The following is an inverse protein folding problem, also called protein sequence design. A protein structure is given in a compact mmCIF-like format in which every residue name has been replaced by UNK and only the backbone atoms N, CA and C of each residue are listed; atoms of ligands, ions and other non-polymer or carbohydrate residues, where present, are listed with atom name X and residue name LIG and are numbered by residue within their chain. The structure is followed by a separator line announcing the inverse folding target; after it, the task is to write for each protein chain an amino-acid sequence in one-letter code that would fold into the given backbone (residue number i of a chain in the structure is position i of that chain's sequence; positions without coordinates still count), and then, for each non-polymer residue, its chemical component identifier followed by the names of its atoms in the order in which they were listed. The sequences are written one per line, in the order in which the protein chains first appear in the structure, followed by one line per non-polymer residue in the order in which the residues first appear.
data_IF_041680238909
#
_entry.id   IF_041680238909
#
_cell.length_a   1.000
_cell.length_b   1.000
_cell.length_c   1.000
_cell.angle_alpha   90.00
_cell.angle_beta   90.00
_cell.angle_gamma   90.00
#
_symmetry.space_group_name_H-M   'P 1'
#
loop_
_entity.id
_entity.type
_entity.pdbx_description
1 polymer ?
#
# COMPACT_ATOMS: atom_id res chain seq x y z
N UNK A 1 19.83 5.30 12.18
CA UNK A 1 18.93 5.17 10.81
C UNK A 1 18.97 3.87 9.99
N UNK A 2 17.68 3.13 10.01
CA UNK A 2 17.84 1.37 9.44
C UNK A 2 18.33 1.89 8.22
N UNK A 3 19.36 1.19 7.57
CA UNK A 3 19.95 1.10 6.40
C UNK A 3 19.00 0.43 5.15
N UNK A 4 18.10 0.64 4.90
CA UNK A 4 16.84 0.31 4.18
C UNK A 4 17.40 0.43 2.46
N UNK A 5 17.31 -0.95 1.50
CA UNK A 5 18.19 -1.03 0.24
C UNK A 5 17.27 -0.03 -0.39
N UNK A 6 17.55 0.32 -1.32
CA UNK A 6 17.09 1.58 -2.22
C UNK A 6 15.53 0.92 -2.41
N UNK A 7 14.60 1.47 -2.33
CA UNK A 7 12.80 1.29 -1.96
C UNK A 7 12.69 0.58 -3.35
N UNK A 8 13.44 1.09 -4.52
CA UNK A 8 13.55 0.58 -5.69
C UNK A 8 14.17 -1.32 -5.73
N UNK A 9 14.68 -1.34 -4.83
CA UNK A 9 15.35 -2.81 -5.19
C UNK A 9 14.07 -3.95 -4.34
N UNK A 10 13.26 -3.39 -3.56
CA UNK A 10 12.67 -3.82 -2.93
C UNK A 10 11.36 -4.65 -3.87
N UNK A 11 10.68 -3.58 -4.53
CA UNK A 11 9.81 -3.81 -5.99
C UNK A 11 10.53 -2.74 -7.02
N UNK A 12 11.17 -3.99 -8.28
CA UNK A 12 11.77 -2.40 -8.90
C UNK A 12 10.97 -2.48 -10.21
N UNK A 13 9.45 -3.25 -9.87
CA UNK A 13 8.40 -2.96 -11.18
C UNK A 13 7.71 -1.41 -10.58
N UNK A 14 7.71 -0.94 -9.96
CA UNK A 14 7.31 0.52 -9.59
C UNK A 14 8.37 1.55 -9.36
N UNK A 15 8.02 3.23 -9.88
CA UNK A 15 8.88 3.90 -9.99
C UNK A 15 9.57 4.09 -8.52
N UNK A 16 10.76 4.03 -7.78
CA UNK A 16 11.18 4.50 -6.69
C UNK A 16 10.43 6.13 -6.20
N UNK A 17 10.77 6.87 -6.93
CA UNK A 17 9.61 8.25 -6.50
C UNK A 17 8.28 8.04 -5.57
N UNK A 18 7.78 6.98 -6.31
CA UNK A 18 6.28 6.57 -6.36
C UNK A 18 6.31 5.51 -4.80
N UNK A 19 7.10 4.75 -4.81
CA UNK A 19 6.95 3.94 -3.74
C UNK A 19 6.93 4.52 -2.27
N UNK A 20 8.17 5.40 -2.57
CA UNK A 20 8.47 6.56 -1.78
C UNK A 20 7.02 7.71 -1.10
N UNK A 21 6.53 7.66 -2.27
CA UNK A 21 5.65 8.90 -1.86
C UNK A 21 4.61 7.97 -0.99
N UNK A 22 3.85 6.82 -1.64
CA UNK A 22 3.24 6.51 -1.08
C UNK A 22 3.32 5.83 0.42
N UNK A 23 4.35 5.00 0.77
CA UNK A 23 4.78 4.84 1.94
C UNK A 23 5.15 6.05 3.14
N UNK A 24 4.60 7.37 2.45
CA UNK A 24 5.22 8.72 3.68
C UNK A 24 3.52 8.82 3.90
N UNK A 25 2.87 8.67 2.44
CA UNK A 25 1.18 8.94 2.66
C UNK A 25 0.49 7.91 3.38
N UNK A 26 1.17 6.42 3.59
CA UNK A 26 0.54 5.78 4.55
C UNK A 26 1.25 5.26 5.47
N UNK A 27 1.99 5.51 5.96
CA UNK A 27 2.72 5.23 6.91
C UNK A 27 3.49 5.97 8.14
N UNK A 28 3.93 7.78 7.19
CA UNK A 28 4.53 8.98 7.25
C UNK A 28 6.23 7.93 7.29
N UNK A 29 6.60 7.02 7.00
CA UNK A 29 8.07 5.86 7.21
C UNK A 29 8.47 5.68 7.87
N UNK A 30 7.15 5.33 8.75
CA UNK A 30 7.08 4.40 10.04
C UNK A 30 6.64 2.49 10.03
N UNK A 31 7.88 2.18 9.84
CA UNK A 31 7.89 0.39 9.66
C UNK A 31 6.87 -0.51 10.43
N UNK A 32 6.74 -0.07 11.84
CA UNK A 32 5.75 -0.41 12.54
C UNK A 32 4.12 -0.06 12.92
N UNK A 33 4.20 0.86 11.86
CA UNK A 33 2.75 1.06 12.00
C UNK A 33 1.88 0.23 11.83
N UNK A 34 0.54 0.39 13.05
CA UNK A 34 -0.22 -0.72 12.98
C UNK A 34 -1.79 0.40 12.92
N UNK A 35 -2.54 0.44 12.10
CA UNK A 35 -4.26 1.31 12.18
C UNK A 35 -4.75 0.10 12.19
N UNK A 36 -5.81 0.21 12.86
CA UNK A 36 -6.57 -0.75 13.82
C UNK A 36 -7.91 -0.22 13.02
N UNK A 37 -8.97 -0.54 12.01
CA UNK A 37 -10.06 -0.20 11.30
C UNK A 37 -11.27 0.03 11.63
N UNK A 38 -11.72 0.97 11.91
CA UNK A 38 -13.43 0.96 12.56
C UNK A 38 -12.41 1.45 14.39
N UNK A 39 -11.57 1.75 14.92
CA UNK A 39 -11.16 2.41 15.82
C UNK A 39 -10.98 4.09 15.33
N UNK A 40 -11.09 4.32 16.57
CA UNK A 40 -10.97 5.97 17.06
C UNK A 40 -9.52 5.60 16.91
N UNK A 41 -9.39 7.60 16.08
CA UNK A 41 -8.06 7.64 15.83
C UNK A 41 -6.84 7.81 17.65
N UNK A 42 -7.67 7.92 18.33
CA UNK A 42 -7.39 7.83 19.98
C UNK A 42 -6.72 6.69 20.53
N UNK A 43 -7.48 5.85 19.77
CA UNK A 43 -7.54 4.62 20.69
C UNK A 43 -6.31 3.69 19.63
N UNK A 44 -6.05 4.01 18.85
CA UNK A 44 -5.06 3.52 17.59
C UNK A 44 -3.84 2.98 18.22
N UNK A 45 -2.97 1.44 18.51
CA UNK A 45 -2.42 1.18 18.94
C UNK A 45 -0.59 1.95 18.50
N UNK A 46 0.29 2.45 19.39
CA UNK A 46 1.41 2.85 18.94
C UNK A 46 2.74 2.28 19.24
N UNK A 47 2.72 0.65 18.56
CA UNK A 47 4.12 -0.09 18.56
C UNK A 47 5.12 0.83 18.21
N UNK A 48 6.36 0.78 18.55
CA UNK A 48 7.66 0.73 19.00
C UNK A 48 8.95 0.54 18.55
N UNK A 49 8.40 -1.10 18.36
CA UNK A 49 9.27 -2.05 17.92
C UNK A 49 8.63 -3.37 17.06
N UNK A 50 9.24 -3.69 16.35
CA UNK A 50 8.20 -5.38 15.79
C UNK A 50 7.56 -6.31 16.52
N UNK A 51 8.02 -6.59 17.80
CA UNK A 51 7.72 -7.36 19.04
C UNK A 51 5.94 -6.72 18.86
N UNK A 52 6.14 -5.08 19.37
CA UNK A 52 5.25 -4.79 19.83
C UNK A 52 3.88 -4.49 18.90
N UNK A 53 4.16 -4.57 17.52
CA UNK A 53 3.34 -4.38 16.36
C UNK A 53 2.79 -5.49 16.24
N UNK A 54 3.40 -7.00 15.96
CA UNK A 54 3.13 -8.00 15.82
C UNK A 54 1.64 -8.55 17.17
N UNK A 55 2.49 -7.87 18.31
CA UNK A 55 1.14 -8.43 19.24
C UNK A 55 0.11 -7.30 19.12
N UNK A 56 0.49 -6.03 18.67
CA UNK A 56 -0.68 -5.52 18.61
C UNK A 56 -1.84 -6.08 17.11
N UNK A 57 -1.44 -6.50 16.43
CA UNK A 57 -1.81 -6.97 15.05
C UNK A 57 -2.29 -8.41 15.73
N UNK A 58 -1.73 -9.08 16.29
CA UNK A 58 -2.57 -10.25 16.48
C UNK A 58 -3.76 -9.87 17.58
N UNK A 59 -3.73 -8.94 18.28
CA UNK A 59 -4.61 -9.06 19.28
C UNK A 59 -5.65 -8.28 18.32
N UNK A 60 -5.36 -7.38 17.72
CA UNK A 60 -6.65 -7.01 17.30
C UNK A 60 -7.54 -7.69 16.19
N UNK A 61 -6.31 -8.67 15.37
CA UNK A 61 -6.92 -9.66 14.47
C UNK A 61 -7.61 -10.61 15.01
N UNK A 62 -7.41 -10.78 16.32
CA UNK A 62 -8.27 -11.92 17.35
C UNK A 62 -9.53 -11.19 18.12
N UNK A 63 -9.70 -10.08 17.98
CA UNK A 63 -10.74 -9.42 18.27
C UNK A 63 -11.81 -9.23 16.88
N UNK A 64 -11.61 -9.19 15.74
CA UNK A 64 -12.24 -9.31 14.32
C UNK A 64 -12.06 -8.48 14.09
N UNK A 65 -11.19 -7.13 14.26
CA UNK A 65 -10.83 -6.13 13.31
C UNK A 65 -9.70 -6.72 12.24
N UNK A 66 -9.72 -5.64 10.86
CA UNK A 66 -9.12 -5.68 10.75
C UNK A 66 -8.11 -4.71 10.66
N UNK A 67 -6.88 -5.16 10.17
CA UNK A 67 -5.49 -3.86 10.58
C UNK A 67 -4.29 -4.02 9.04
N UNK A 68 -3.88 -2.13 9.02
CA UNK A 68 -3.45 -2.17 8.32
C UNK A 68 -1.67 -2.05 8.77
N UNK A 69 -0.60 -2.19 8.10
CA UNK A 69 0.63 -2.68 8.67
C UNK A 69 1.58 -2.05 8.07
N UNK A 70 2.82 -1.91 8.82
CA UNK A 70 3.92 -1.44 8.26
C UNK A 70 4.12 -0.17 7.18
N UNK A 71 4.77 -0.23 6.88
CA UNK A 71 5.62 1.43 5.36
C UNK A 71 4.10 1.78 4.51
N UNK A 72 4.12 0.23 3.97
CA UNK A 72 3.13 0.31 2.73
C UNK A 72 1.41 0.26 3.57
N UNK A 73 0.97 0.05 4.74
CA UNK A 73 -0.21 0.16 5.72
C UNK A 73 -0.92 -1.58 4.97
N UNK A 74 -0.14 -2.52 4.56
CA UNK A 74 -0.69 -4.20 4.40
C UNK A 74 -1.82 -4.69 5.10
N UNK A 75 -3.21 -4.52 4.68
CA UNK A 75 -4.35 -4.57 5.19
C UNK A 75 -4.34 -6.09 5.55
N UNK A 76 -4.30 -6.66 6.82
CA UNK A 76 -4.72 -8.10 7.20
C UNK A 76 -5.63 -9.01 6.20
N UNK A 77 -6.98 -8.18 5.83
CA UNK A 77 -7.60 -9.09 4.85
C UNK A 77 -6.49 -9.47 3.15
N UNK A 78 -5.91 -9.32 3.31
CA UNK A 78 -4.37 -9.13 2.01
C UNK A 78 -3.78 -10.52 2.80
N UNK A 79 -3.62 -10.82 4.05
CA UNK A 79 -2.35 -11.81 4.21
C UNK A 79 -2.57 -13.10 4.19
N UNK A 80 -3.89 -13.73 3.67
CA UNK A 80 -3.91 -15.38 3.34
C UNK A 80 -3.64 -15.29 2.19
N UNK A 81 -3.84 -14.49 0.77
CA UNK A 81 -3.36 -13.97 -0.33
C UNK A 81 -1.94 -13.75 -0.84
N UNK A 82 -1.43 -12.95 0.40
CA UNK A 82 0.19 -12.68 0.17
C UNK A 82 0.77 -13.58 1.01
N UNK A 83 0.29 -14.92 1.05
CA UNK A 83 1.23 -16.18 1.91
C UNK A 83 1.54 -16.13 3.40
N UNK A 84 0.88 -14.42 3.88
CA UNK A 84 1.55 -14.36 5.64
C UNK A 84 0.59 -15.17 6.23
N UNK A 85 1.23 -15.70 7.13
CA UNK A 85 0.81 -16.80 8.15
C UNK A 85 1.32 -16.19 9.34
N UNK A 86 0.28 -16.41 10.73
CA UNK A 86 0.76 -15.71 12.06
C UNK A 86 2.36 -16.26 12.71
N UNK A 87 2.74 -17.72 12.01
CA UNK A 87 4.47 -17.63 12.44
C UNK A 87 5.38 -16.26 11.56
N UNK A 88 5.11 -16.02 10.65
CA UNK A 88 5.95 -15.22 9.78
C UNK A 88 4.95 -13.65 10.02
N UNK A 89 4.34 -13.87 10.62
CA UNK A 89 3.98 -12.05 10.49
C UNK A 89 5.07 -10.74 11.21
N UNK A 90 5.95 -11.00 11.60
CA UNK A 90 7.23 -10.30 12.23
C UNK A 90 7.38 -10.00 11.14
N UNK A 91 7.92 -10.95 9.74
CA UNK A 91 8.67 -10.59 8.23
C UNK A 91 7.70 -9.27 7.59
N UNK A 92 6.67 -9.56 8.19
CA UNK A 92 5.56 -8.26 7.12
C UNK A 92 5.81 -6.62 7.91
N UNK A 93 6.94 -6.46 8.86
CA UNK A 93 7.25 -5.12 9.41
C UNK A 93 8.62 -5.12 8.76
N UNK A 94 9.60 -6.40 8.18
CA UNK A 94 10.80 -5.88 7.67
C UNK A 94 10.18 -4.98 6.78
N UNK A 95 11.09 -3.85 6.20
CA UNK A 95 11.29 -2.85 5.79
C UNK A 95 10.26 -3.20 4.35
N UNK A 96 11.27 -4.29 3.22
CA UNK A 96 11.92 -4.71 1.81
C UNK A 96 10.56 -5.60 1.88
N UNK A 97 9.68 -6.41 2.84
CA UNK A 97 8.84 -7.28 2.50
C UNK A 97 7.66 -6.60 2.81
N UNK A 98 7.60 -5.68 3.44
CA UNK A 98 6.46 -4.89 3.39
C UNK A 98 6.37 -4.32 2.14
N UNK A 99 7.11 -3.58 1.57
CA UNK A 99 7.06 -2.84 0.44
C UNK A 99 6.63 -3.79 -0.93
N UNK A 100 7.67 -5.23 -0.53
CA UNK A 100 6.91 -6.03 -1.53
C UNK A 100 5.47 -6.52 -1.65
N UNK A 101 5.20 -6.64 -0.47
CA UNK A 101 3.27 -6.67 -0.47
C UNK A 101 2.44 -6.02 -1.05
N UNK A 102 2.78 -4.33 -0.50
CA UNK A 102 2.15 -3.64 -1.21
C UNK A 102 2.23 -2.98 -2.36
N UNK A 103 3.62 -3.45 -2.87
CA UNK A 103 3.42 -3.39 -4.64
C UNK A 103 2.75 -4.41 -4.83
N UNK A 104 2.30 -5.43 -4.60
CA UNK A 104 1.73 -6.79 -4.78
C UNK A 104 0.21 -6.31 -5.15
N UNK A 105 -0.08 -5.59 -4.00
CA UNK A 105 -1.35 -5.18 -3.92
C UNK A 105 -1.62 -4.05 -5.26
N UNK A 106 -0.71 -3.13 -5.07
CA UNK A 106 -1.28 -1.82 -6.33
C UNK A 106 -0.75 -2.23 -7.62
N UNK A 107 -0.04 -3.30 -7.83
CA UNK A 107 0.04 -3.78 -9.51
C UNK A 107 -1.21 -4.64 -9.63
N UNK A 108 -1.80 -5.27 -8.69
CA UNK A 108 -3.31 -6.13 -8.80
C UNK A 108 -4.33 -4.91 -8.77
N UNK A 109 -3.91 -4.26 -8.23
CA UNK A 109 -5.10 -2.65 -8.50
C UNK A 109 -4.41 -2.05 -9.69
N UNK A 110 -3.42 -1.84 -10.23
CA UNK A 110 -3.21 -2.12 -11.66
C UNK A 110 -3.81 -2.58 -12.87
N UNK A 111 -3.36 -4.36 -12.88
CA UNK A 111 -4.38 -5.31 -13.46
C UNK A 111 -5.86 -4.63 -13.47
N UNK A 112 -6.68 -4.57 -12.49
CA UNK A 112 -8.35 -4.01 -12.67
C UNK A 112 -8.35 -3.11 -13.84
N UNK A 113 -7.66 -1.99 -13.80
CA UNK A 113 -7.55 -0.76 -14.82
C UNK A 113 -7.78 -1.28 -16.27
N UNK A 114 -8.15 -0.16 -16.96
CA UNK A 114 -8.12 -0.24 -18.43
C UNK A 114 -6.83 -0.28 -18.94
N UNK A 115 -6.27 -0.80 -19.90
CA UNK A 115 -5.43 -0.96 -20.38
C UNK A 115 -5.26 0.16 -22.03
N UNK A 116 -6.57 0.21 -22.05
CA UNK A 116 -6.52 1.55 -22.92
C UNK A 116 -6.27 2.86 -22.39
N UNK A 117 -6.44 3.58 -21.52
CA UNK A 117 -6.31 4.36 -20.55
C UNK A 117 -5.18 4.98 -20.44
N UNK A 118 -4.99 5.82 -20.19
CA UNK A 118 -3.31 6.98 -20.57
C UNK A 118 -2.88 6.21 -19.16
N UNK A 119 -1.70 5.94 -18.82
CA UNK A 119 -0.51 5.71 -17.79
C UNK A 119 -1.12 6.09 -16.09
N UNK A 120 -1.13 8.14 -15.88
CA UNK A 120 -1.48 8.23 -15.36
C UNK A 120 -2.89 8.30 -14.69
N UNK A 121 -4.32 7.81 -15.80
CA UNK A 121 -5.15 7.33 -15.30
C UNK A 121 -5.60 6.23 -14.60
N UNK A 122 -4.85 5.29 -14.99
CA UNK A 122 -4.83 3.81 -14.61
C UNK A 122 -3.84 3.90 -13.36
N UNK A 123 -2.61 4.50 -13.14
CA UNK A 123 -2.34 5.07 -11.23
C UNK A 123 -3.07 5.50 -10.46
N UNK A 124 -3.82 6.63 -11.35
CA UNK A 124 -4.81 7.21 -10.06
C UNK A 124 -6.18 6.59 -9.64
N UNK A 125 -6.22 5.28 -10.70
CA UNK A 125 -7.22 4.44 -10.36
C UNK A 125 -6.94 3.20 -9.66
N UNK A 126 -5.76 3.20 -9.53
CA UNK A 126 -5.12 2.04 -8.74
C UNK A 126 -4.80 2.40 -7.41
N UNK A 127 -4.37 3.64 -7.18
CA UNK A 127 -4.01 4.07 -5.82
C UNK A 127 -6.01 4.63 -5.37
N UNK A 128 -6.75 4.50 -6.07
CA UNK A 128 -8.26 4.68 -5.42
C UNK A 128 -8.90 3.20 -5.11
N UNK A 129 -8.37 1.89 -6.05
CA UNK A 129 -8.95 0.77 -5.83
C UNK A 129 -7.81 0.47 -4.17
N UNK A 130 -6.53 1.13 -4.71
CA UNK A 130 -5.53 0.57 -2.99
C UNK A 130 -5.84 1.04 -2.01
N UNK A 131 -6.84 2.12 -1.98
CA UNK A 131 -7.29 3.06 -0.70
C UNK A 131 -8.45 2.37 -0.38
N UNK A 132 -9.49 2.06 -1.23
CA UNK A 132 -10.62 1.70 -1.11
C UNK A 132 -11.58 0.58 -1.71
N UNK A 133 -11.09 -0.23 -2.74
CA UNK A 133 -11.18 -1.57 -3.11
C UNK A 133 -11.93 -1.10 -4.54
N UNK A 134 -12.37 0.51 -4.84
CA UNK A 134 -12.88 0.49 -5.75
C UNK A 134 -12.40 1.68 -6.54
N UNK A 135 -12.19 2.11 -7.72
CA UNK A 135 -11.40 2.81 -8.51
C UNK A 135 -12.35 4.05 -9.00
N UNK A 136 -12.90 4.90 -7.92
CA UNK A 136 -13.62 6.06 -7.88
C UNK A 136 -13.74 6.78 -6.44
N UNK A 137 -13.78 5.74 -5.06
CA UNK A 137 -14.17 6.17 -4.36
C UNK A 137 -12.91 6.92 -3.25
N UNK A 138 -11.50 6.34 -3.27
CA UNK A 138 -10.26 7.17 -3.52
C UNK A 138 -10.15 8.79 -4.02
N UNK A 139 -11.07 8.85 -5.21
CA UNK A 139 -11.13 10.04 -5.28
C UNK A 139 -12.21 11.40 -4.54
N UNK A 140 -12.87 10.41 -4.26
CA UNK A 140 -14.21 11.06 -3.43
C UNK A 140 -13.65 11.41 -2.07
N UNK A 141 -12.85 10.43 -1.54
CA UNK A 141 -12.48 10.88 -0.27
C UNK A 141 -10.85 11.66 -0.14
N UNK A 142 -10.63 12.22 -1.22
CA UNK A 142 -9.63 13.26 -1.26
C UNK A 142 -8.51 12.14 -1.44
N UNK A 143 -8.47 10.98 -1.23
CA UNK A 143 -7.11 10.54 -1.06
C UNK A 143 -5.77 10.24 -2.14
N UNK A 144 -6.36 10.01 -3.29
CA UNK A 144 -5.40 10.71 -4.56
C UNK A 144 -5.31 11.34 -4.36
N UNK A 145 -5.48 12.80 -4.28
CA UNK A 145 -5.39 14.04 -4.63
C UNK A 145 -4.30 14.23 -3.41
N UNK A 146 -3.78 13.36 -2.39
CA UNK A 146 -2.16 12.99 -1.87
C UNK A 146 -0.98 12.55 -2.84
N UNK A 147 -1.43 12.34 -3.80
CA UNK A 147 -0.52 12.04 -4.78
C UNK A 147 -0.22 12.97 -6.52
N UNK A 148 -1.58 14.04 -6.31
CA UNK A 148 -1.22 15.04 -7.65
C UNK A 148 -0.29 16.04 -6.98
N UNK A 149 0.55 16.54 -7.36
CA UNK A 149 1.26 17.61 -7.02
C UNK A 149 0.18 19.00 -6.77
N UNK A 150 0.15 19.82 -5.26
CA UNK A 150 -0.29 21.32 -5.80
C UNK A 150 0.59 21.49 -6.54
N UNK A 151 0.42 22.15 -7.65
CA UNK A 151 1.08 23.42 -8.87
C UNK A 151 1.86 23.94 -8.11
N UNK A 152 3.12 24.04 -7.54
CA UNK A 152 3.71 25.01 -7.63
C UNK A 152 4.42 25.67 -8.99
N UNK A 153 4.18 26.90 -9.28
CA UNK A 153 3.82 27.50 -9.96
C UNK A 153 5.92 28.02 -10.57
N UNK A 154 6.05 26.84 -12.07
CA UNK A 154 7.25 27.04 -12.81
C UNK A 154 8.17 26.71 -12.79
N UNK A 155 8.64 25.63 -13.60
CA UNK A 155 9.38 24.52 -13.97
C UNK A 155 9.23 23.26 -13.85
N UNK A 156 8.53 22.51 -15.18
CA UNK A 156 8.68 21.09 -15.63
C UNK A 156 7.69 20.49 -14.97
N UNK A 157 6.52 20.24 -15.77
CA UNK A 157 5.77 19.08 -15.32
C UNK A 157 6.38 17.34 -15.73
N UNK A 158 7.36 17.18 -14.79
CA UNK A 158 7.71 15.76 -14.54
C UNK A 158 7.58 15.23 -13.40
N UNK A 159 5.98 14.82 -12.92
CA UNK A 159 5.83 14.25 -12.21
C UNK A 159 4.63 13.50 -12.69
N UNK A 160 4.86 12.92 -13.52
CA UNK A 160 4.09 11.40 -14.14
C UNK A 160 5.30 10.51 -14.02
N UNK A 161 4.41 10.01 -12.38
CA UNK A 161 4.36 8.39 -12.23
C UNK A 161 4.10 7.82 -13.48
N UNK A 162 5.49 6.97 -13.86
CA UNK A 162 5.49 5.84 -15.46
C UNK A 162 5.81 4.86 -14.07
N UNK A 163 4.90 3.60 -13.94
CA UNK A 163 4.93 2.41 -13.73
C UNK A 163 6.00 1.67 -14.73
N UNK A 164 7.28 1.83 -14.95
CA UNK A 164 8.41 1.21 -15.65
C UNK A 164 8.03 -0.43 -15.72
N UNK A 165 7.29 -0.82 -16.88
CA UNK A 165 6.98 -2.01 -17.07
C UNK A 165 6.30 -2.91 -15.95
N UNK A 166 5.39 -2.41 -15.78
CA UNK A 166 4.11 -3.32 -15.13
C UNK A 166 3.88 -4.68 -16.68
N UNK A 167 5.02 -5.32 -17.03
CA UNK A 167 4.60 -6.40 -18.17
C UNK A 167 3.98 -7.29 -17.30
N UNK A 168 2.86 -8.03 -18.06
CA UNK A 168 1.38 -8.37 -17.45
C UNK A 168 1.94 -9.87 -17.22
N UNK A 169 3.55 -10.10 -16.89
CA UNK A 169 3.67 -11.78 -16.83
C UNK A 169 3.77 -12.28 -15.31
N UNK A 170 3.71 -11.24 -14.38
CA UNK A 170 3.13 -11.94 -13.01
C UNK A 170 1.55 -12.40 -12.81
N UNK A 171 1.53 -13.36 -13.12
CA UNK A 171 0.07 -14.25 -12.76
C UNK A 171 -0.21 -14.34 -11.66
N UNK A 172 -0.46 -12.84 -11.35
CA UNK A 172 -1.22 -12.65 -9.89
C UNK A 172 -3.00 -12.16 -9.94
N UNK A 173 -3.77 -13.05 -9.69
CA UNK A 173 -5.21 -13.28 -10.32
C UNK A 173 -5.61 -11.82 -9.51
N UNK A 174 -6.28 -10.57 -10.11
CA UNK A 174 -6.60 -9.30 -9.33
C UNK A 174 -7.43 -9.02 -8.56
N UNK A 175 -8.56 -9.92 -9.06
CA UNK A 175 -9.79 -10.04 -8.37
C UNK A 175 -10.33 -10.44 -6.85
N UNK A 176 -8.75 -11.37 -7.04
CA UNK A 176 -8.90 -11.80 -5.44
C UNK A 176 -8.46 -11.08 -4.27
N UNK A 177 -8.05 -9.78 -4.31
CA UNK A 177 -7.64 -8.54 -3.44
C UNK A 177 -9.10 -8.01 -2.97
N UNK A 178 -10.04 -7.67 -3.72
CA UNK A 178 -10.83 -6.37 -3.94
C UNK A 178 -12.44 -7.43 -4.05
N UNK A 179 -12.38 -8.85 -3.84
CA UNK A 179 -13.76 -9.73 -4.10
C UNK A 179 -15.02 -9.32 -2.95
N UNK A 180 -16.19 -9.10 -3.11
CA UNK A 180 -17.63 -9.21 -3.04
C UNK A 180 -18.39 -7.90 -2.05
N UNK A 181 -17.17 -7.14 -1.56
CA UNK A 181 -17.08 -6.24 -0.49
C UNK A 181 -17.65 -4.60 -1.28
N UNK A 182 -17.82 -4.80 -2.29
CA UNK A 182 -18.17 -3.15 -2.95
C UNK A 182 -20.01 -3.30 -2.59
#
# INVERSE_FOLDING_TARGET
MIDMPSVSACAPEIAADTLQKIIMVESGGNPFAVNVNKLSAGSQPKPKNVADAVAATQYWIAKGYSVDVGLMQVNSRNFKMLGITDTELSSVFEPCNNVKYGATILLSAWNMTSSKEHQNDRLMKSLSIYNTGNDVNGFKNGYVSKYVGRNISGSLAKTVVTPYNADSSVGFNADSFYGDDL
#
